data_IF_776911499338
#
_entry.id   IF_776911499338
#
_cell.length_a   1.000
_cell.length_b   1.000
_cell.length_c   1.000
_cell.angle_alpha   90.00
_cell.angle_beta   90.00
_cell.angle_gamma   90.00
#
_symmetry.space_group_name_H-M   'P 1'
#
loop_
_entity.id
_entity.type
_entity.pdbx_description
1 polymer ?
#
# COMPACT_ATOMS: atom_id res chain seq x y z
N UNK A 1 12.39 -0.55 17.88
CA UNK A 1 11.74 -0.92 16.49
C UNK A 1 12.59 -0.54 15.94
N UNK A 2 13.21 -1.37 15.21
CA UNK A 2 13.51 -1.56 13.56
C UNK A 2 12.68 -0.97 12.57
N UNK A 3 13.53 -0.68 11.29
CA UNK A 3 13.19 -0.20 9.97
C UNK A 3 12.61 -1.02 9.19
N UNK A 4 12.65 -2.28 10.02
CA UNK A 4 11.80 -3.30 8.99
C UNK A 4 10.76 -3.72 10.13
N UNK A 5 10.75 -3.49 11.24
CA UNK A 5 9.28 -3.86 12.55
C UNK A 5 8.10 -2.45 11.83
N UNK A 6 9.06 -1.06 11.44
CA UNK A 6 8.20 -0.17 10.98
C UNK A 6 7.26 -0.52 9.70
N UNK A 7 7.68 -0.71 8.71
CA UNK A 7 7.91 -1.54 7.68
C UNK A 7 6.70 -2.50 7.45
N UNK A 8 6.96 -3.45 8.30
CA UNK A 8 6.09 -4.90 8.29
C UNK A 8 4.60 -3.89 8.82
N UNK A 9 4.27 -3.16 9.86
CA UNK A 9 3.51 -2.51 10.86
C UNK A 9 2.71 -1.53 9.99
N UNK A 10 3.16 -0.87 8.84
CA UNK A 10 2.42 -0.12 7.96
C UNK A 10 1.96 -0.81 6.83
N UNK A 11 2.52 -1.76 6.40
CA UNK A 11 2.49 -2.85 5.87
C UNK A 11 0.88 -3.72 5.74
N UNK A 12 1.16 -3.96 6.85
CA UNK A 12 0.01 -4.77 7.93
C UNK A 12 -1.44 -3.60 8.06
N UNK A 13 -1.05 -2.48 8.04
CA UNK A 13 -1.87 -1.33 8.96
C UNK A 13 -2.70 -1.02 7.22
N UNK A 14 -2.28 -1.00 6.22
CA UNK A 14 -2.60 -0.80 4.50
C UNK A 14 -3.88 -2.01 3.97
N UNK A 15 -3.14 -3.33 4.67
CA UNK A 15 -3.76 -4.31 4.17
C UNK A 15 -4.92 -4.61 4.89
N UNK A 16 -4.88 -4.25 6.54
CA UNK A 16 -6.07 -4.52 7.16
C UNK A 16 -7.41 -3.23 6.54
N UNK A 17 -6.42 -1.74 6.73
CA UNK A 17 -7.58 -1.22 5.48
C UNK A 17 -8.45 -1.78 4.46
N UNK A 18 -7.72 -2.25 3.83
CA UNK A 18 -8.61 -2.30 2.23
C UNK A 18 -9.20 -3.84 2.74
N UNK A 19 -9.25 -4.57 3.65
CA UNK A 19 -9.48 -5.62 3.88
C UNK A 19 -11.05 -5.19 4.61
N UNK A 20 -11.00 -4.43 5.59
CA UNK A 20 -11.97 -4.16 6.09
C UNK A 20 -12.69 -3.07 5.67
N UNK A 21 -12.21 -2.17 4.66
CA UNK A 21 -13.12 -0.95 4.08
C UNK A 21 -13.65 -1.60 2.52
N UNK A 22 -12.82 -2.63 1.89
CA UNK A 22 -13.39 -3.10 0.73
C UNK A 22 -12.88 -2.35 -0.77
N UNK A 23 -11.89 -1.60 -0.15
CA UNK A 23 -11.10 0.07 -1.20
C UNK A 23 -9.74 0.57 -0.44
N UNK A 24 -9.34 0.96 -1.58
CA UNK A 24 -7.67 1.73 -1.63
C UNK A 24 -7.57 3.22 -0.47
N UNK A 25 -6.74 3.34 0.13
CA UNK A 25 -6.67 4.69 0.40
C UNK A 25 -6.91 5.50 -0.26
N UNK A 26 -7.52 6.44 -0.21
CA UNK A 26 -8.06 7.76 -1.06
C UNK A 26 -7.29 9.11 -0.62
N UNK A 27 -7.31 10.05 -1.31
CA UNK A 27 -6.51 11.14 -1.30
C UNK A 27 -7.58 12.17 -0.73
N UNK A 28 -8.03 11.62 -0.60
CA UNK A 28 -9.63 12.81 -0.40
C UNK A 28 -10.28 12.84 1.13
N UNK A 29 -9.37 11.55 2.49
CA UNK A 29 -9.84 11.60 3.57
C UNK A 29 -8.47 11.92 4.05
N UNK A 30 -8.30 12.55 5.26
CA UNK A 30 -6.76 12.90 5.71
C UNK A 30 -6.22 11.82 6.72
N UNK A 31 -7.53 11.05 7.59
CA UNK A 31 -6.53 9.84 8.26
C UNK A 31 -6.06 8.50 7.10
N UNK A 32 -6.20 8.55 5.74
CA UNK A 32 -5.36 7.64 4.88
C UNK A 32 -4.25 8.88 4.25
N UNK A 33 -3.66 9.66 4.69
CA UNK A 33 -2.51 10.31 3.77
C UNK A 33 -1.49 9.33 4.21
N UNK A 34 -1.56 9.31 5.68
CA UNK A 34 -0.24 8.38 5.61
C UNK A 34 -0.01 7.22 4.95
N UNK A 35 -1.37 6.33 4.79
CA UNK A 35 -1.12 5.20 4.06
C UNK A 35 -1.11 5.46 2.66
N UNK A 36 -1.51 6.57 1.79
CA UNK A 36 -1.56 6.63 0.78
C UNK A 36 0.06 7.30 -0.19
N UNK A 37 0.84 7.94 1.16
CA UNK A 37 2.43 8.59 0.88
C UNK A 37 3.22 7.24 1.76
N UNK A 38 2.97 6.19 2.04
CA UNK A 38 3.69 5.28 2.17
C UNK A 38 3.84 4.07 1.15
N UNK A 39 2.33 4.02 0.68
CA UNK A 39 2.31 3.37 -0.65
C UNK A 39 2.92 3.95 -1.71
N UNK A 40 3.01 5.72 -1.94
CA UNK A 40 3.51 6.15 -2.84
C UNK A 40 5.48 5.83 -2.77
N UNK A 41 5.35 6.26 -1.49
CA UNK A 41 6.83 6.13 -1.58
C UNK A 41 7.53 4.52 -1.60
N UNK A 42 7.07 3.55 -1.00
CA UNK A 42 7.70 2.16 -1.53
C UNK A 42 7.31 2.06 -3.27
N UNK A 43 6.18 2.67 -3.68
CA UNK A 43 5.99 1.92 -5.20
C UNK A 43 7.49 2.59 -5.93
N UNK A 44 7.85 3.91 -5.35
CA UNK A 44 8.63 4.65 -5.99
C UNK A 44 10.31 3.79 -6.04
N UNK A 45 10.60 3.63 -4.68
CA UNK A 45 11.65 2.90 -4.10
C UNK A 45 11.70 1.42 -5.19
N UNK A 46 10.67 0.59 -5.11
CA UNK A 46 10.28 -0.53 -5.95
C UNK A 46 10.88 -0.25 -7.59
N UNK A 47 10.42 0.88 -8.11
CA UNK A 47 10.71 1.11 -9.33
C UNK A 47 12.01 1.67 -9.47
N UNK A 48 12.61 2.40 -8.43
CA UNK A 48 14.19 2.31 -8.30
C UNK A 48 15.24 1.14 -8.03
N UNK A 49 14.76 0.26 -7.63
CA UNK A 49 15.49 -1.21 -7.65
C UNK A 49 15.64 -1.33 -6.15
N UNK A 50 15.29 -0.73 -5.70
CA UNK A 50 16.26 -0.16 -3.93
C UNK A 50 15.54 -1.46 -2.93
N UNK A 51 13.82 -1.73 -3.15
CA UNK A 51 13.42 -2.56 -2.41
C UNK A 51 14.15 -4.19 -2.74
N UNK A 52 14.27 -4.40 -1.63
CA UNK A 52 15.45 -5.58 -1.52
C UNK A 52 13.76 -6.60 -0.91
N UNK A 53 14.46 -8.06 -1.14
CA UNK A 53 13.14 -9.03 -0.42
C UNK A 53 13.92 -9.10 0.83
N UNK A 54 12.90 -9.33 2.18
CA UNK A 54 11.84 -10.49 1.62
C UNK A 54 10.33 -8.55 1.39
N UNK A 55 10.90 -7.76 1.31
CA UNK A 55 9.65 -6.42 1.34
C UNK A 55 9.09 -6.61 -0.23
N UNK A 56 10.05 -6.89 -1.32
CA UNK A 56 9.94 -7.03 -2.85
C UNK A 56 8.51 -7.29 -2.85
N UNK A 57 8.45 -9.00 -2.55
CA UNK A 57 7.66 -10.08 -2.81
C UNK A 57 6.00 -9.53 -1.80
N UNK A 58 6.64 -8.83 -0.93
CA UNK A 58 5.56 -8.61 0.11
C UNK A 58 4.71 -7.38 -0.44
N UNK A 59 5.49 -6.91 -1.26
CA UNK A 59 4.68 -5.65 -1.49
C UNK A 59 3.76 -5.75 -2.74
N UNK A 60 4.75 -6.64 -3.78
CA UNK A 60 4.04 -7.35 -4.80
C UNK A 60 2.28 -7.35 -4.69
N UNK A 61 2.13 -8.29 -3.55
CA UNK A 61 1.34 -8.85 -3.43
C UNK A 61 0.10 -8.08 -2.73
N UNK A 62 1.01 -6.95 -1.71
CA UNK A 62 0.01 -5.75 -2.00
C UNK A 62 -1.01 -5.22 -3.18
N UNK A 63 0.56 -4.75 -3.95
CA UNK A 63 0.07 -4.17 -4.93
C UNK A 63 -1.20 -4.66 -5.93
N UNK A 64 -1.10 -6.57 -5.76
CA UNK A 64 -2.58 -7.49 -6.74
C UNK A 64 -3.59 -6.74 -5.77
N UNK A 65 -3.85 -6.76 -4.52
CA UNK A 65 -4.66 -6.50 -3.96
C UNK A 65 -5.28 -4.91 -3.88
N UNK A 66 -4.40 -4.44 -3.88
CA UNK A 66 -4.80 -2.78 -4.55
C UNK A 66 -5.63 -2.78 -6.21
N UNK A 67 -4.99 -3.85 -6.93
CA UNK A 67 -5.76 -3.47 -8.26
C UNK A 67 -6.89 -4.18 -8.20
N UNK A 68 -7.28 -5.03 -7.10
CA UNK A 68 -8.48 -6.31 -7.20
C UNK A 68 -9.15 -5.26 -6.31
N UNK A 69 -9.29 -4.11 -5.58
CA UNK A 69 -9.74 -3.35 -4.72
C UNK A 69 -9.83 -1.83 -5.63
N UNK A 70 -9.68 -1.27 -6.53
CA UNK A 70 -9.47 -0.36 -7.37
C UNK A 70 -10.90 0.03 -7.70
N UNK A 71 -10.75 1.45 -7.61
CA UNK A 71 -12.13 2.22 -7.56
C UNK A 71 -12.40 2.24 -9.37
N UNK A 72 -13.54 1.34 -10.13
CA UNK A 72 -14.23 1.35 -10.90
C UNK A 72 -14.82 2.41 -11.83
N UNK A 73 -14.76 3.41 -12.71
CA UNK A 73 -14.98 4.40 -13.17
C UNK A 73 -16.33 3.99 -13.94
N UNK A 74 -17.48 4.55 -13.26
CA UNK A 74 -19.04 4.42 -13.31
C UNK A 74 -19.37 4.91 -14.43
N UNK A 75 -18.33 5.85 -15.32
CA UNK A 75 -18.23 6.40 -16.96
C UNK A 75 -18.01 5.56 -17.82
N UNK A 76 -18.04 4.33 -17.24
CA UNK A 76 -17.19 3.12 -18.48
C UNK A 76 -18.09 1.93 -19.03
#
# INVERSE_FOLDING_TARGET
MTQDERWIIRYNEVIAFIKTNHRNPSRHRIEEHDMLNWLKANRKRMNAGEMKEPRLSRFKELLALIEEHKRKNQYK
#
